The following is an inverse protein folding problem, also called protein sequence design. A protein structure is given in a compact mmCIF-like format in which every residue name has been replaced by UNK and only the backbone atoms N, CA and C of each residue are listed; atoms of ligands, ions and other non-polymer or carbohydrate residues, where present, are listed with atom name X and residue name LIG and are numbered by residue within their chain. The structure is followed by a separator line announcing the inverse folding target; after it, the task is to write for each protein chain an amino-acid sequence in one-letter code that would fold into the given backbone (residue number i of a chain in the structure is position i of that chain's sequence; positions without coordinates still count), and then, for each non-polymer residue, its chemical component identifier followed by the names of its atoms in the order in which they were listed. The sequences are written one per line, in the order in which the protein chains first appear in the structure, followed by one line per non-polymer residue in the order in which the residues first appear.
data_IF_526316577000
#
_entry.id   IF_526316577000
#
_cell.length_a   1.000
_cell.length_b   1.000
_cell.length_c   1.000
_cell.angle_alpha   90.00
_cell.angle_beta   90.00
_cell.angle_gamma   90.00
#
_symmetry.space_group_name_H-M   'P 1'
#
loop_
_entity.id
_entity.type
_entity.pdbx_description
1 polymer ?
#
# COMPACT_ATOMS: atom_id res chain seq x y z
N UNK A 1 -9.86 43.90 8.92
CA UNK A 1 -10.66 42.61 8.94
C UNK A 1 -9.62 41.77 8.20
N UNK A 2 -8.28 41.20 8.65
CA UNK A 2 -7.53 40.58 7.63
C UNK A 2 -7.33 39.05 8.50
N UNK A 3 -7.98 38.65 9.21
CA UNK A 3 -7.77 37.49 10.12
C UNK A 3 -8.54 36.15 9.60
N UNK A 4 -8.15 36.12 8.54
CA UNK A 4 -8.57 34.17 8.21
C UNK A 4 -7.29 33.49 7.42
N UNK A 5 -6.47 32.70 8.25
CA UNK A 5 -5.85 32.12 7.70
C UNK A 5 -3.80 32.67 8.11
N UNK A 6 -3.04 32.50 9.28
CA UNK A 6 -2.22 32.80 9.55
C UNK A 6 -0.62 31.93 8.84
N UNK A 7 -1.38 30.89 8.26
CA UNK A 7 -0.06 29.55 7.56
C UNK A 7 -0.59 28.51 6.65
N UNK A 8 -0.98 29.15 5.24
CA UNK A 8 -1.06 28.17 4.31
C UNK A 8 -0.28 26.65 4.52
N UNK A 9 0.99 27.02 4.97
CA UNK A 9 1.50 25.91 5.52
C UNK A 9 0.37 24.82 6.03
N UNK A 10 -0.07 25.42 7.34
CA UNK A 10 -0.41 24.45 8.33
C UNK A 10 -1.69 23.83 8.04
N UNK A 11 -2.65 24.73 7.03
CA UNK A 11 -4.00 23.72 6.65
C UNK A 11 -3.71 22.20 5.37
N UNK A 12 -2.34 22.43 4.38
CA UNK A 12 -1.30 21.96 3.86
C UNK A 12 -1.42 20.38 4.44
N UNK A 13 -0.43 20.78 5.41
CA UNK A 13 -0.47 19.79 6.38
C UNK A 13 -1.27 19.32 7.41
N UNK A 14 -2.24 19.27 7.86
CA UNK A 14 -3.30 18.82 8.52
C UNK A 14 -4.66 18.17 7.52
N UNK A 15 -4.59 18.77 5.91
CA UNK A 15 -4.78 17.96 5.05
C UNK A 15 -4.03 16.63 4.52
N UNK A 16 -2.80 16.77 4.59
CA UNK A 16 -1.75 15.59 4.17
C UNK A 16 -2.19 14.40 5.39
N UNK A 17 -1.83 14.70 6.80
CA UNK A 17 -2.17 13.97 7.76
C UNK A 17 -3.45 13.57 7.77
N UNK A 18 -5.11 14.35 7.24
CA UNK A 18 -5.92 13.22 7.40
C UNK A 18 -6.16 12.75 5.99
N UNK A 19 -5.46 12.85 4.99
CA UNK A 19 -5.23 12.04 4.23
C UNK A 19 -4.27 10.65 3.66
N UNK A 20 -3.62 10.72 4.86
CA UNK A 20 -2.58 9.29 5.26
C UNK A 20 -3.28 8.51 6.03
N UNK A 21 -3.89 9.69 7.55
CA UNK A 21 -5.03 8.96 8.22
C UNK A 21 -5.86 8.17 7.48
N UNK A 22 -6.48 8.60 6.73
CA UNK A 22 -7.51 7.61 6.09
C UNK A 22 -7.03 6.70 4.57
N UNK A 23 -5.95 7.02 4.61
CA UNK A 23 -5.38 6.20 3.45
C UNK A 23 -4.92 5.17 4.05
N UNK A 24 -4.36 5.13 5.70
CA UNK A 24 -3.59 3.88 6.23
C UNK A 24 -5.23 3.36 6.70
N UNK A 25 -6.54 3.99 7.18
CA UNK A 25 -7.29 3.26 7.78
C UNK A 25 -7.93 2.36 6.55
N UNK A 26 -7.85 2.51 5.63
CA UNK A 26 -8.42 1.87 4.16
C UNK A 26 -7.10 0.47 3.28
N UNK A 27 -6.32 0.43 4.26
CA UNK A 27 -5.29 -0.15 4.25
C UNK A 27 -5.39 -1.56 5.13
N UNK A 28 -5.63 -0.79 6.45
CA UNK A 28 -5.69 -1.52 7.70
C UNK A 28 -6.78 -2.39 7.37
N UNK A 29 -7.88 -1.99 7.07
CA UNK A 29 -9.86 -2.46 6.50
C UNK A 29 -9.26 -3.28 5.97
N UNK A 30 -8.39 -3.48 4.69
CA UNK A 30 -8.48 -4.12 3.35
C UNK A 30 -7.77 -5.57 3.92
N UNK A 31 -6.39 -5.56 5.12
CA UNK A 31 -5.36 -6.14 5.15
C UNK A 31 -6.90 -7.29 6.04
N UNK A 32 -7.17 -6.53 7.47
CA UNK A 32 -8.48 -6.89 7.86
C UNK A 32 -9.46 -7.77 7.30
N UNK A 33 -9.61 -7.43 6.43
CA UNK A 33 -11.22 -8.06 5.69
C UNK A 33 -10.37 -9.63 5.06
N UNK A 34 -9.38 -9.35 4.97
CA UNK A 34 -8.25 -10.43 4.08
C UNK A 34 -7.70 -11.56 4.97
N UNK A 35 -8.03 -11.51 6.31
CA UNK A 35 -6.98 -12.23 7.32
C UNK A 35 -7.54 -14.27 7.17
N UNK A 36 -6.21 -14.79 6.62
CA UNK A 36 -6.17 -15.85 6.66
C UNK A 36 -6.77 -16.54 5.53
N UNK A 37 -6.99 -15.45 4.42
CA UNK A 37 -6.99 -15.63 2.69
C UNK A 37 -5.86 -16.63 2.38
N UNK A 38 -5.73 -16.70 1.03
CA UNK A 38 -4.24 -17.41 0.26
C UNK A 38 -3.77 -16.32 -0.14
N UNK A 39 -2.51 -16.47 -0.10
CA UNK A 39 -1.35 -15.00 0.06
C UNK A 39 -1.57 -14.54 -1.55
N UNK A 40 -2.27 -14.79 -2.58
CA UNK A 40 -3.02 -14.49 -3.46
C UNK A 40 -3.76 -13.45 -4.07
N UNK A 41 -5.19 -13.67 -2.77
CA UNK A 41 -6.18 -12.73 -2.58
C UNK A 41 -5.79 -11.69 -1.96
N UNK A 42 -5.05 -11.95 -0.69
CA UNK A 42 -4.50 -10.95 -0.11
C UNK A 42 -3.48 -9.77 -0.79
N UNK A 43 -2.61 -9.66 -1.83
CA UNK A 43 -1.95 -9.63 -2.62
C UNK A 43 -2.39 -8.20 -3.46
N UNK A 44 -3.76 -9.09 -4.24
CA UNK A 44 -4.56 -8.41 -5.29
C UNK A 44 -5.59 -7.58 -4.53
N UNK A 45 -5.75 -7.76 -3.47
CA UNK A 45 -6.70 -6.68 -2.70
C UNK A 45 -6.10 -5.41 -2.06
N UNK A 46 -4.68 -6.03 -1.47
CA UNK A 46 -4.20 -5.18 -0.89
C UNK A 46 -3.44 -3.74 -2.03
N UNK A 47 -3.24 -4.77 -3.60
CA UNK A 47 -2.60 -3.21 -4.92
C UNK A 47 -3.96 -2.56 -5.01
N UNK A 48 -5.27 -3.39 -5.16
CA UNK A 48 -6.26 -2.62 -5.84
C UNK A 48 -7.01 -1.78 -3.97
N UNK A 49 -7.00 -1.90 -3.57
CA UNK A 49 -7.23 -0.75 -2.38
C UNK A 49 -5.91 0.63 -2.36
N UNK A 50 -5.20 0.16 -2.51
CA UNK A 50 -4.10 1.59 -2.76
C UNK A 50 -4.36 2.29 -3.70
N UNK A 51 -4.32 1.33 -5.02
CA UNK A 51 -4.57 1.71 -6.36
C UNK A 51 -5.67 3.05 -6.82
N UNK A 52 -6.61 2.38 -6.23
CA UNK A 52 -8.08 2.90 -5.50
C UNK A 52 -7.57 4.21 -5.35
N UNK A 53 -7.24 3.90 -3.85
CA UNK A 53 -7.29 5.32 -2.68
C UNK A 53 -6.07 6.32 -3.48
N UNK A 54 -5.65 6.01 -4.40
CA UNK A 54 -4.66 7.30 -5.55
C UNK A 54 -5.35 7.20 -6.95
N UNK A 55 -6.59 6.79 -7.18
CA UNK A 55 -7.15 7.46 -7.99
C UNK A 55 -8.34 7.65 -8.01
N UNK A 56 -9.04 7.72 -6.94
CA UNK A 56 -10.32 8.59 -6.10
C UNK A 56 -10.29 9.85 -6.18
N UNK A 57 -8.97 10.24 -5.76
CA UNK A 57 -8.15 11.32 -4.74
C UNK A 57 -7.59 12.25 -6.20
N UNK A 58 -7.70 11.69 -7.26
CA UNK A 58 -6.50 12.59 -8.11
C UNK A 58 -6.54 14.04 -8.73
N UNK A 59 -7.94 14.57 -8.21
CA UNK A 59 -8.06 16.02 -9.08
C UNK A 59 -7.72 16.86 -7.51
N UNK A 60 -8.61 16.10 -6.56
CA UNK A 60 -8.01 17.11 -5.17
C UNK A 60 -6.66 17.24 -4.64
N UNK A 61 -5.93 16.23 -4.92
CA UNK A 61 -5.09 16.18 -4.08
C UNK A 61 -3.95 17.08 -4.92
N UNK A 62 -3.51 16.97 -6.16
CA UNK A 62 -2.79 17.58 -7.30
C UNK A 62 -2.79 18.81 -7.16
N UNK A 63 -3.87 19.96 -6.98
CA UNK A 63 -3.69 21.52 -7.01
C UNK A 63 -3.84 21.55 -5.18
N UNK A 64 -3.18 20.60 -4.33
CA UNK A 64 -3.23 20.97 -3.15
C UNK A 64 -1.40 20.79 -3.15
N UNK A 65 -0.60 19.95 -3.52
CA UNK A 65 0.34 19.44 -3.59
C UNK A 65 1.43 20.11 -3.84
N UNK A 66 0.93 20.63 -4.86
CA UNK A 66 2.00 21.99 -6.16
C UNK A 66 2.49 22.88 -5.12
N UNK A 67 2.03 23.56 -3.97
CA UNK A 67 2.17 24.63 -3.23
C UNK A 67 3.14 24.51 -1.69
N UNK A 68 3.80 23.04 -1.67
CA UNK A 68 4.46 23.19 -0.33
C UNK A 68 5.52 22.25 -0.22
N UNK A 69 6.71 22.77 -0.89
CA UNK A 69 7.80 21.46 -1.13
C UNK A 69 8.86 21.62 0.44
N UNK A 70 8.34 22.74 1.29
CA UNK A 70 9.03 23.21 2.27
C UNK A 70 8.79 22.23 4.14
N UNK A 71 7.48 21.84 3.96
CA UNK A 71 7.47 21.11 4.91
C UNK A 71 7.64 19.52 5.30
N UNK A 72 8.23 19.40 6.74
CA UNK A 72 9.18 18.50 7.18
C UNK A 72 7.67 17.21 7.28
N UNK A 73 7.16 16.35 6.34
CA UNK A 73 6.26 15.25 5.92
C UNK A 73 7.05 14.03 6.49
N UNK A 74 8.05 13.70 7.22
CA UNK A 74 9.43 12.64 7.49
C UNK A 74 7.72 12.18 8.86
N UNK A 75 7.88 12.83 9.61
CA UNK A 75 6.81 12.49 10.95
C UNK A 75 5.51 11.29 10.74
N UNK A 76 5.01 12.66 9.27
CA UNK A 76 3.43 11.63 9.03
C UNK A 76 3.66 10.28 8.27
N UNK A 77 5.21 10.62 6.84
CA UNK A 77 5.37 9.05 6.35
C UNK A 77 5.70 8.30 7.48
N UNK A 78 6.87 7.92 8.30
CA UNK A 78 6.90 7.31 9.45
C UNK A 78 5.48 6.98 10.04
N UNK A 79 4.77 7.57 10.83
CA UNK A 79 3.21 7.13 11.43
C UNK A 79 2.34 6.24 10.24
N UNK A 80 2.67 6.67 9.20
CA UNK A 80 2.16 5.70 8.10
C UNK A 80 2.43 4.81 7.77
N UNK A 81 3.94 4.44 7.53
CA UNK A 81 4.63 3.20 7.43
C UNK A 81 4.47 2.43 8.21
N UNK A 82 4.60 2.57 9.49
CA UNK A 82 4.76 1.85 11.12
C UNK A 82 2.84 1.15 10.86
N UNK A 83 1.85 1.99 10.61
CA UNK A 83 0.57 1.40 10.36
C UNK A 83 0.44 0.63 9.44
N UNK A 84 1.10 0.70 8.51
CA UNK A 84 0.69 -0.03 7.58
C UNK A 84 1.59 -1.42 7.37
N UNK A 85 2.85 -1.01 8.16
CA UNK A 85 3.80 -2.53 8.09
C UNK A 85 2.84 -3.11 9.34
N UNK A 86 2.20 -2.96 10.07
CA UNK A 86 1.83 -3.31 11.21
C UNK A 86 0.51 -4.56 10.75
N UNK A 87 -0.35 -3.61 9.57
CA UNK A 87 -1.45 -4.31 9.26
C UNK A 87 -1.28 -5.30 8.05
N UNK A 88 -0.18 -5.44 7.10
CA UNK A 88 0.41 -5.80 6.45
C UNK A 88 0.75 -7.04 6.59
N UNK A 89 1.94 -7.03 8.13
CA UNK A 89 2.66 -8.23 7.96
C UNK A 89 1.30 -9.41 9.22
N UNK A 90 0.39 -8.70 9.61
CA UNK A 90 -0.33 -9.24 10.25
C UNK A 90 -1.42 -10.40 9.42
N UNK A 91 -1.45 -9.62 8.27
CA UNK A 91 -2.07 -10.56 7.22
C UNK A 91 -1.33 -11.41 6.72
N UNK A 92 0.00 -11.24 6.03
CA UNK A 92 0.74 -11.52 5.13
C UNK A 92 1.13 -12.76 6.34
N UNK A 93 1.36 -13.00 7.64
CA UNK A 93 1.36 -13.70 8.31
C UNK A 93 0.21 -14.95 8.52
N UNK A 94 -0.88 -14.57 7.95
CA UNK A 94 -2.06 -15.03 8.90
C UNK A 94 -1.96 -16.14 7.28
N UNK A 95 -1.48 -16.10 6.30
CA UNK A 95 -1.49 -17.02 5.17
C UNK A 95 -1.82 -18.33 5.44
N UNK A 96 -2.69 -18.60 4.66
CA UNK A 96 -2.98 -20.10 4.70
C UNK A 96 -2.35 -21.20 3.67
N UNK A 97 -1.77 -20.98 2.83
CA UNK A 97 -0.85 -21.87 2.13
C UNK A 97 0.74 -21.18 1.85
N UNK A 98 1.12 -19.86 2.26
CA UNK A 98 2.64 -20.19 2.57
C UNK A 98 3.12 -19.98 3.82
N UNK A 99 4.63 -19.51 4.16
CA UNK A 99 4.97 -19.25 5.10
C UNK A 99 6.23 -18.51 4.92
N UNK A 100 6.55 -17.48 5.24
CA UNK A 100 7.91 -16.74 5.48
C UNK A 100 8.85 -16.72 6.67
N UNK A 101 9.98 -17.12 6.11
CA UNK A 101 11.55 -17.15 7.07
C UNK A 101 11.66 -15.63 7.25
N UNK A 102 11.16 -14.37 6.29
CA UNK A 102 11.76 -13.17 6.83
C UNK A 102 10.66 -12.35 6.28
N UNK A 103 9.73 -12.36 6.95
CA UNK A 103 8.30 -11.65 6.74
C UNK A 103 8.35 -10.09 6.55
N UNK A 104 9.70 -9.27 7.31
CA UNK A 104 10.42 -7.97 7.58
C UNK A 104 10.67 -7.28 6.12
N UNK A 105 11.42 -7.99 5.56
CA UNK A 105 12.30 -8.11 4.13
C UNK A 105 10.87 -8.59 3.33
N UNK A 106 10.15 -9.50 3.39
CA UNK A 106 9.23 -9.54 2.31
C UNK A 106 8.40 -8.56 2.34
N UNK A 107 7.91 -7.82 3.38
CA UNK A 107 7.15 -6.94 3.33
C UNK A 107 7.69 -5.67 3.02
N UNK A 108 8.70 -5.01 3.25
CA UNK A 108 9.36 -4.33 2.98
C UNK A 108 9.59 -4.05 1.53
N UNK A 109 10.03 -4.80 1.09
CA UNK A 109 10.16 -4.99 -0.56
C UNK A 109 8.89 -5.13 -1.19
N UNK A 110 7.86 -5.58 -0.79
CA UNK A 110 6.06 -5.78 -1.36
C UNK A 110 5.73 -4.41 -1.39
N UNK A 111 5.85 -3.69 -0.22
CA UNK A 111 5.13 -2.22 -0.12
C UNK A 111 5.98 -0.99 -0.51
N UNK A 112 7.23 -1.67 -0.91
CA UNK A 112 8.36 -0.37 -1.77
C UNK A 112 7.33 -0.38 -3.26
N UNK A 113 7.36 -1.81 -3.92
CA UNK A 113 7.50 -2.06 -5.67
C UNK A 113 5.45 -1.32 -5.73
N UNK A 114 5.13 -1.76 -4.40
CA UNK A 114 3.51 -1.21 -4.86
C UNK A 114 3.11 -0.05 -4.80
N UNK A 115 3.81 0.74 -3.82
CA UNK A 115 3.90 2.21 -3.26
C UNK A 115 4.85 2.83 -4.39
N UNK A 116 5.67 2.39 -4.61
CA UNK A 116 6.31 3.35 -5.83
C UNK A 116 5.86 3.57 -7.42
N UNK A 117 5.38 2.09 -8.03
CA UNK A 117 4.74 1.50 -8.79
C UNK A 117 3.65 2.36 -9.02
N UNK A 118 2.42 2.62 -8.23
CA UNK A 118 1.20 3.43 -7.88
C UNK A 118 1.83 4.73 -8.19
N UNK A 119 2.45 5.25 -7.05
CA UNK A 119 3.06 6.89 -7.83
C UNK A 119 3.57 7.01 -8.85
N UNK A 120 4.70 5.98 -9.57
CA UNK A 120 5.16 6.63 -10.58
C UNK A 120 4.18 6.67 -11.93
N UNK A 121 2.74 5.67 -11.57
CA UNK A 121 1.50 5.61 -12.42
C UNK A 121 1.02 6.91 -12.25
N UNK A 122 0.72 7.33 -11.36
CA UNK A 122 0.13 8.86 -11.07
C UNK A 122 0.95 9.83 -11.63
N UNK A 123 2.14 9.94 -11.14
CA UNK A 123 3.10 11.09 -11.58
C UNK A 123 3.49 11.02 -12.83
N UNK A 124 3.30 10.21 -13.72
CA UNK A 124 2.96 10.36 -15.19
C UNK A 124 2.16 10.29 -15.66
N UNK A 125 0.66 10.29 -15.36
CA UNK A 125 -0.42 10.81 -15.62
C UNK A 125 -0.81 9.77 -16.75
N UNK A 126 -0.56 8.75 -16.01
CA UNK A 126 -0.79 7.46 -17.60
C UNK A 126 -2.31 7.56 -17.98
N UNK A 127 -2.70 7.23 -19.67
CA UNK A 127 -4.14 6.85 -20.31
C UNK A 127 -4.44 5.46 -19.05
N UNK A 128 -5.87 5.58 -18.99
CA UNK A 128 -6.87 4.56 -18.22
C UNK A 128 -6.57 3.09 -18.61
N UNK A 129 -6.25 3.11 -20.21
CA UNK A 129 -5.63 1.54 -20.59
C UNK A 129 -4.14 0.74 -20.20
N UNK A 130 -2.98 2.02 -20.21
CA UNK A 130 -2.25 1.51 -19.62
C UNK A 130 -1.85 1.85 -18.28
N UNK A 131 -2.95 2.11 -17.66
CA UNK A 131 -2.90 2.25 -15.97
C UNK A 131 -3.16 0.96 -16.04
N UNK A 132 -4.40 0.67 -16.04
CA UNK A 132 -5.01 -0.87 -16.02
C UNK A 132 -4.09 -1.98 -16.45
N UNK A 133 -3.16 -1.54 -17.37
CA UNK A 133 -2.29 -3.17 -17.74
C UNK A 133 -0.87 -3.13 -16.39
N UNK A 134 -0.93 -1.77 -16.49
CA UNK A 134 0.38 -1.87 -15.24
C UNK A 134 -0.09 -2.37 -13.64
N UNK A 135 -1.79 -2.03 -13.37
CA UNK A 135 -2.13 -2.68 -12.46
C UNK A 135 -1.86 -4.12 -12.40
N UNK A 136 -2.28 -4.75 -13.63
CA UNK A 136 -2.40 -6.13 -13.67
C UNK A 136 -1.15 -6.57 -13.59
N UNK A 137 -0.05 -6.11 -14.39
CA UNK A 137 1.37 -6.14 -14.09
C UNK A 137 2.16 -6.35 -12.98
N UNK A 138 1.86 -5.27 -11.77
CA UNK A 138 2.02 -4.74 -10.43
C UNK A 138 1.23 -6.16 -9.72
N UNK A 139 0.11 -7.13 -9.91
CA UNK A 139 -0.47 -7.95 -9.53
C UNK A 139 0.27 -9.09 -9.64
N UNK A 140 0.40 -9.73 -10.68
CA UNK A 140 1.14 -10.88 -11.24
C UNK A 140 2.76 -10.82 -10.46
N UNK A 141 3.23 -9.36 -10.70
CA UNK A 141 5.01 -9.27 -9.95
C UNK A 141 4.60 -9.87 -8.34
N UNK A 142 4.06 -9.22 -7.77
CA UNK A 142 3.90 -9.29 -6.55
C UNK A 142 3.39 -10.86 -5.90
N UNK A 143 2.84 -11.19 -6.51
CA UNK A 143 2.23 -12.55 -6.45
C UNK A 143 3.63 -13.61 -6.74
N UNK A 144 4.04 -13.46 -7.30
CA UNK A 144 5.54 -14.30 -8.12
C UNK A 144 6.51 -14.03 -7.35
N UNK A 145 6.58 -12.90 -7.00
CA UNK A 145 7.87 -12.27 -5.77
C UNK A 145 7.34 -13.09 -4.33
N UNK A 146 5.73 -13.00 -3.62
CA UNK A 146 5.27 -13.78 -2.55
C UNK A 146 5.67 -15.06 -2.64
N UNK A 147 4.97 -15.66 -3.70
CA UNK A 147 5.40 -17.19 -3.87
C UNK A 147 6.92 -17.81 -3.89
N UNK A 148 8.16 -16.87 -4.54
CA UNK A 148 9.19 -16.69 -4.73
C UNK A 148 9.79 -16.88 -3.19
N UNK A 149 9.01 -15.93 -2.83
CA UNK A 149 10.26 -15.45 -0.84
C UNK A 149 9.26 -16.74 -0.13
N UNK A 150 8.43 -17.58 -0.53
CA UNK A 150 7.69 -18.40 0.70
C UNK A 150 8.87 -19.44 0.89
N UNK A 151 8.90 -19.83 2.36
CA UNK A 151 9.30 -21.33 2.62
C UNK A 151 8.65 -22.24 1.64
N UNK A 152 9.48 -23.27 1.26
CA UNK A 152 8.33 -24.41 0.92
C UNK A 152 7.85 -24.98 1.78
N UNK A 153 6.41 -24.50 1.62
CA UNK A 153 5.53 -25.61 2.55
C UNK A 153 5.60 -26.99 2.42
N UNK A 154 6.03 -28.08 3.19
CA UNK A 154 6.32 -29.59 3.34
C UNK A 154 5.04 -30.42 2.95
N UNK A 155 5.12 -30.97 1.89
CA UNK A 155 4.13 -31.21 1.18
C UNK A 155 3.01 -32.43 2.59
N UNK A 156 1.90 -32.76 2.38
CA UNK A 156 1.52 -33.30 3.58
C UNK A 156 2.36 -35.23 3.24
N UNK A 157 2.74 -35.61 4.28
CA UNK A 157 4.02 -36.69 4.22
C UNK A 157 2.55 -38.06 3.47
N UNK A 158 2.60 -38.23 2.77
CA UNK A 158 1.78 -39.17 2.53
C UNK A 158 2.26 -40.87 2.92
N UNK A 159 1.62 -40.98 4.03
CA UNK A 159 2.31 -42.15 4.96
C UNK A 159 1.07 -43.08 4.14
N UNK A 160 1.55 -44.00 3.01
CA UNK A 160 0.93 -44.99 2.58
C UNK A 160 1.78 -46.30 2.36
N UNK A 161 1.62 -46.99 3.56
CA UNK A 161 2.25 -48.23 3.66
C UNK A 161 1.20 -49.60 2.54
#
# INVERSE_FOLDING_TARGET
MYQYFPHKESLVYALNERYLEALADRIETACASQLGAPIGDMVEALVETYWRAKTEKADVTRALYRSVAELDNQPLIDAFARRVDAATMAMLESATDVTFKDLKGVNLTLLTVIFGTVRNAFERNLPSSAAQELQRQLVLMCRAYLTGSACESRAPVDWQL
#
